data_IF_438567506591
#
_entry.id   IF_438567506591
#
_cell.length_a   1.000
_cell.length_b   1.000
_cell.length_c   1.000
_cell.angle_alpha   90.00
_cell.angle_beta   90.00
_cell.angle_gamma   90.00
#
_symmetry.space_group_name_H-M   'P 1'
#
loop_
_entity.id
_entity.type
_entity.pdbx_description
1 polymer ?
#
# COMPACT_ATOMS: atom_id res chain seq x y z
N UNK A 1 -16.74 -14.61 1.64
CA UNK A 1 -16.55 -15.96 1.32
C UNK A 1 -16.18 -15.92 -0.25
N UNK A 2 -15.67 -17.09 -0.47
CA UNK A 2 -15.44 -17.30 -1.61
C UNK A 2 -16.58 -18.73 -2.60
N UNK A 3 -17.14 -18.35 -3.84
CA UNK A 3 -18.25 -19.43 -3.79
C UNK A 3 -17.62 -20.84 -3.91
N UNK A 4 -18.38 -21.77 -3.61
CA UNK A 4 -17.82 -22.42 -3.31
C UNK A 4 -18.84 -24.25 -4.95
N UNK A 5 -19.18 -23.57 -5.59
CA UNK A 5 -19.87 -23.79 -6.57
C UNK A 5 -20.05 -23.36 -8.09
N UNK A 6 -19.95 -24.44 -9.47
CA UNK A 6 -19.83 -23.69 -10.45
C UNK A 6 -18.96 -22.29 -11.10
N UNK A 7 -18.92 -22.23 -12.33
CA UNK A 7 -17.84 -21.54 -12.88
C UNK A 7 -18.83 -19.90 -12.35
N UNK A 8 -18.27 -19.20 -11.47
CA UNK A 8 -18.66 -18.12 -10.96
C UNK A 8 -17.10 -16.83 -11.65
N UNK A 9 -17.86 -16.03 -12.44
CA UNK A 9 -16.97 -14.71 -12.40
C UNK A 9 -16.85 -13.68 -10.92
N UNK A 10 -15.73 -13.82 -10.38
CA UNK A 10 -15.68 -13.32 -9.14
C UNK A 10 -14.77 -11.78 -9.86
N UNK A 11 -15.58 -10.73 -8.93
CA UNK A 11 -15.51 -9.29 -9.38
C UNK A 11 -15.65 -8.56 -7.85
N UNK A 12 -15.26 -9.17 -6.98
CA UNK A 12 -15.79 -8.38 -5.61
C UNK A 12 -14.07 -8.31 -4.61
N UNK A 13 -13.30 -8.85 -5.68
CA UNK A 13 -11.80 -8.02 -4.84
C UNK A 13 -11.15 -7.62 -5.54
N UNK A 14 -11.30 -6.68 -6.51
CA UNK A 14 -10.89 -6.60 -7.82
C UNK A 14 -9.38 -6.90 -8.23
N UNK A 15 -9.23 -8.41 -8.38
CA UNK A 15 -8.10 -9.23 -8.67
C UNK A 15 -7.72 -8.68 -10.24
N UNK A 16 -6.43 -8.69 -11.16
CA UNK A 16 -6.12 -8.01 -12.44
C UNK A 16 -6.68 -9.19 -13.20
N UNK A 17 -7.53 -9.14 -13.76
CA UNK A 17 -7.94 -10.05 -15.15
C UNK A 17 -6.55 -10.68 -15.94
N UNK A 18 -5.70 -10.26 -15.98
CA UNK A 18 -4.15 -10.78 -16.45
C UNK A 18 -3.13 -11.06 -15.69
N UNK A 19 -3.07 -12.39 -15.99
CA UNK A 19 -2.26 -13.28 -15.09
C UNK A 19 -0.40 -12.75 -15.18
N UNK A 20 0.08 -12.99 -13.79
CA UNK A 20 1.64 -12.29 -14.11
C UNK A 20 2.34 -12.93 -15.04
N UNK A 21 3.71 -12.31 -15.20
CA UNK A 21 4.19 -12.41 -16.81
C UNK A 21 4.64 -13.89 -16.44
N UNK A 22 4.83 -14.90 -17.52
CA UNK A 22 5.72 -16.09 -17.47
C UNK A 22 6.93 -16.00 -16.84
N UNK A 23 7.98 -15.17 -16.91
CA UNK A 23 9.21 -14.73 -16.50
C UNK A 23 9.47 -14.72 -14.73
N UNK A 24 7.83 -13.90 -14.31
CA UNK A 24 7.56 -14.27 -12.90
C UNK A 24 7.24 -15.59 -12.37
N UNK A 25 6.10 -16.05 -12.96
CA UNK A 25 6.42 -17.50 -13.12
C UNK A 25 7.33 -19.12 -12.85
N UNK A 26 8.01 -18.37 -13.87
CA UNK A 26 9.35 -19.21 -14.03
C UNK A 26 10.39 -19.49 -12.84
N UNK A 27 10.57 -17.68 -12.55
CA UNK A 27 11.25 -17.17 -11.71
C UNK A 27 10.90 -17.95 -10.07
N UNK A 28 9.56 -18.09 -9.60
CA UNK A 28 8.81 -18.71 -8.78
C UNK A 28 9.26 -20.30 -8.81
N UNK A 29 8.83 -20.61 -9.63
CA UNK A 29 9.22 -22.24 -9.67
C UNK A 29 10.71 -22.77 -9.88
N UNK A 30 11.51 -21.41 -9.78
CA UNK A 30 13.15 -22.36 -10.25
C UNK A 30 13.44 -22.08 -8.24
N UNK A 31 12.46 -21.29 -7.91
CA UNK A 31 12.95 -20.59 -6.77
C UNK A 31 12.58 -22.20 -5.70
N UNK A 32 11.87 -22.58 -6.09
CA UNK A 32 10.95 -24.04 -4.87
C UNK A 32 11.87 -25.19 -4.76
N UNK A 33 12.91 -25.18 -4.15
CA UNK A 33 13.99 -25.73 -3.81
C UNK A 33 14.17 -26.71 -2.41
N UNK A 34 15.07 -26.70 -1.87
CA UNK A 34 15.75 -26.95 -0.25
C UNK A 34 15.44 -26.31 0.40
N UNK A 35 15.61 -24.93 -0.07
CA UNK A 35 16.31 -23.79 0.84
C UNK A 35 15.03 -23.02 1.42
N UNK A 36 14.10 -23.76 0.62
CA UNK A 36 12.67 -23.16 1.54
C UNK A 36 12.51 -24.00 3.15
N UNK A 37 13.17 -24.46 3.57
CA UNK A 37 14.09 -25.15 4.70
C UNK A 37 14.67 -23.60 6.02
N UNK A 38 15.08 -22.71 5.26
CA UNK A 38 15.54 -21.50 5.41
C UNK A 38 14.95 -20.23 5.78
N UNK A 39 14.89 -19.60 6.38
CA UNK A 39 14.22 -18.28 6.73
C UNK A 39 14.60 -17.34 5.78
N UNK A 40 13.75 -16.33 5.44
CA UNK A 40 14.00 -15.27 4.21
C UNK A 40 14.54 -14.07 4.87
N UNK A 41 15.12 -13.36 3.73
CA UNK A 41 16.01 -12.08 4.16
C UNK A 41 14.66 -11.29 5.00
N UNK A 42 15.13 -10.68 6.35
CA UNK A 42 14.32 -10.14 6.80
C UNK A 42 14.34 -8.64 6.70
N UNK A 43 14.92 -8.28 6.32
CA UNK A 43 15.42 -6.76 5.52
C UNK A 43 14.93 -6.73 4.18
N UNK A 44 14.38 -7.58 3.50
CA UNK A 44 14.05 -7.31 1.92
C UNK A 44 14.85 -6.80 1.32
N UNK A 45 16.21 -6.70 0.96
CA UNK A 45 17.23 -6.35 0.49
C UNK A 45 17.38 -5.81 -0.38
N UNK A 46 17.00 -7.35 -1.39
CA UNK A 46 16.54 -7.31 -2.90
C UNK A 46 15.51 -6.52 -3.51
N UNK A 47 14.20 -6.42 -2.74
CA UNK A 47 12.93 -5.43 -3.08
C UNK A 47 13.23 -4.19 -2.96
N UNK A 48 14.11 -3.92 -1.87
CA UNK A 48 14.39 -2.82 -1.57
C UNK A 48 15.39 -1.89 -2.52
N UNK A 49 16.47 -2.81 -3.03
CA UNK A 49 16.71 -2.00 -3.87
C UNK A 49 16.58 -1.63 -5.41
N UNK A 50 15.97 -2.73 -5.47
CA UNK A 50 14.68 -2.74 -6.81
C UNK A 50 13.89 -1.33 -6.85
N UNK A 51 13.07 -1.15 -6.06
CA UNK A 51 12.62 -0.08 -5.32
C UNK A 51 13.48 1.18 -5.15
N UNK A 52 14.37 0.96 -5.11
CA UNK A 52 15.27 2.75 -4.67
C UNK A 52 15.75 2.80 -5.87
N UNK A 53 15.94 2.00 -6.85
CA UNK A 53 16.57 2.14 -8.26
C UNK A 53 15.08 2.60 -9.02
N UNK A 54 14.45 2.01 -8.99
CA UNK A 54 13.03 2.46 -9.93
C UNK A 54 12.49 4.04 -9.31
N UNK A 55 12.30 4.22 -8.15
CA UNK A 55 11.47 5.27 -7.57
C UNK A 55 12.44 6.29 -7.35
N UNK A 56 14.36 6.06 -7.52
CA UNK A 56 14.85 7.01 -7.08
C UNK A 56 15.33 7.28 -5.70
N UNK A 57 15.26 6.85 -4.92
CA UNK A 57 15.00 7.39 -3.26
C UNK A 57 16.25 6.42 -2.47
N UNK A 58 16.79 6.66 -1.48
CA UNK A 58 17.23 5.29 -0.94
C UNK A 58 16.91 4.46 -0.28
N UNK A 59 16.98 3.44 -0.30
CA UNK A 59 16.62 1.80 0.51
C UNK A 59 15.97 2.00 1.82
N UNK A 60 16.66 2.81 2.52
CA UNK A 60 16.45 3.31 3.86
C UNK A 60 14.87 3.97 3.94
N UNK A 61 14.54 4.49 2.78
CA UNK A 61 13.03 4.75 3.17
C UNK A 61 11.73 3.74 2.21
N UNK A 62 12.15 2.53 2.49
CA UNK A 62 11.50 1.59 2.32
C UNK A 62 11.10 0.43 3.41
N UNK A 63 9.52 0.54 3.19
CA UNK A 63 9.99 -1.20 4.38
C UNK A 63 8.93 -2.00 3.88
N UNK A 64 8.99 -3.18 3.79
CA UNK A 64 8.42 -4.33 2.76
C UNK A 64 7.23 -5.12 3.59
N UNK A 65 6.08 -5.25 3.03
CA UNK A 65 5.34 -6.02 3.90
C UNK A 65 4.47 -6.95 3.60
N UNK A 66 3.37 -7.90 4.01
CA UNK A 66 2.95 -8.63 3.66
C UNK A 66 1.72 -8.38 3.43
N UNK A 67 1.81 -7.61 1.88
CA UNK A 67 0.69 -6.83 1.40
C UNK A 67 0.12 -5.74 1.81
N UNK A 68 0.13 -4.35 1.15
CA UNK A 68 -0.23 -3.06 1.82
C UNK A 68 -1.08 -3.02 3.26
N UNK A 69 -1.81 -4.12 3.33
CA UNK A 69 -2.75 -4.46 4.46
C UNK A 69 -2.30 -4.64 6.07
N UNK A 70 -0.66 -5.60 6.13
CA UNK A 70 0.04 -5.22 6.65
C UNK A 70 0.71 -4.15 7.38
N UNK A 71 1.35 -3.69 5.90
CA UNK A 71 1.73 -2.08 6.35
C UNK A 71 0.91 -1.03 6.89
N UNK A 72 -0.61 -1.26 6.69
CA UNK A 72 -1.13 -0.33 7.39
C UNK A 72 -1.75 -0.91 8.96
N UNK A 73 -1.84 -2.13 9.23
CA UNK A 73 -1.67 -2.39 10.69
C UNK A 73 -0.78 -1.91 11.55
N UNK A 74 1.22 -2.53 10.44
CA UNK A 74 2.08 -2.01 11.66
C UNK A 74 2.09 -0.38 11.63
N UNK A 75 1.74 0.59 10.32
CA UNK A 75 1.75 2.23 10.56
C UNK A 75 0.79 2.14 12.09
N UNK A 76 -0.49 1.77 11.98
CA UNK A 76 -1.38 2.20 13.22
C UNK A 76 -0.94 1.83 14.90
N UNK A 77 -0.39 0.79 14.53
CA UNK A 77 0.44 0.22 15.64
C UNK A 77 1.61 1.35 16.34
N UNK A 78 2.32 1.94 14.92
CA UNK A 78 3.31 2.82 15.62
C UNK A 78 2.57 4.20 16.02
N UNK A 79 1.86 4.53 15.80
CA UNK A 79 1.46 5.80 15.76
C UNK A 79 -0.26 6.07 16.20
N UNK A 80 -1.09 5.05 16.22
CA UNK A 80 -2.12 5.67 17.26
C UNK A 80 -2.39 4.30 18.28
N UNK A 81 -2.80 5.03 19.74
CA UNK A 81 -2.95 3.69 20.37
C UNK A 81 -4.67 4.02 21.26
N UNK A 82 -5.05 3.64 21.93
CA UNK A 82 -6.19 3.48 22.49
C UNK A 82 -6.67 5.10 23.00
N UNK A 83 -7.86 5.11 22.50
CA UNK A 83 -8.64 7.13 22.33
C UNK A 83 -7.98 8.35 21.01
N UNK A 84 -6.56 7.68 20.90
CA UNK A 84 -6.30 8.32 19.92
C UNK A 84 -7.15 8.33 18.28
N UNK A 85 -7.07 9.66 17.95
CA UNK A 85 -8.37 9.92 16.63
C UNK A 85 -7.40 9.39 15.08
N UNK A 86 -8.42 8.74 14.30
CA UNK A 86 -7.98 8.03 13.02
C UNK A 86 -8.78 8.67 11.91
N UNK A 87 -8.23 10.19 11.43
CA UNK A 87 -9.23 10.54 10.54
C UNK A 87 -9.10 9.79 8.87
N UNK A 88 -10.34 9.71 8.16
CA UNK A 88 -10.43 8.81 7.02
C UNK A 88 -11.60 8.89 6.26
N UNK A 89 -11.94 9.36 4.83
CA UNK A 89 -13.03 9.63 4.18
C UNK A 89 -14.06 8.43 3.87
N UNK A 90 -15.57 8.23 4.04
CA UNK A 90 -16.35 7.41 3.54
C UNK A 90 -17.07 7.80 2.72
N UNK A 91 -17.63 6.85 1.68
CA UNK A 91 -17.51 5.30 1.94
C UNK A 91 -15.93 5.61 1.43
N UNK A 92 -15.11 4.41 2.02
CA UNK A 92 -12.94 3.72 1.18
C UNK A 92 -12.90 2.61 1.66
N UNK A 93 -11.74 2.31 2.10
CA UNK A 93 -11.36 1.15 1.76
C UNK A 93 -11.96 0.58 3.33
N UNK A 94 -12.82 -0.58 2.92
CA UNK A 94 -13.88 -0.58 4.23
C UNK A 94 -12.78 -1.88 5.46
N UNK A 95 -11.55 -1.88 5.14
CA UNK A 95 -10.53 -2.62 6.47
C UNK A 95 -10.16 -1.49 7.37
N UNK A 96 -9.93 -0.31 7.04
CA UNK A 96 -9.83 0.82 7.74
C UNK A 96 -10.57 0.97 9.20
N UNK A 97 -11.85 0.61 9.66
CA UNK A 97 -12.07 0.15 10.20
C UNK A 97 -12.39 -0.65 11.48
N UNK A 98 -11.60 -1.93 10.40
CA UNK A 98 -11.19 -2.83 11.55
C UNK A 98 -9.40 -2.75 12.12
N UNK A 99 -8.85 -1.95 10.92
CA UNK A 99 -7.09 -1.71 11.34
C UNK A 99 -7.41 -0.57 12.87
N UNK A 100 -8.32 0.35 12.69
CA UNK A 100 -8.41 1.37 13.78
C UNK A 100 -9.27 0.36 15.00
N UNK A 101 -10.28 -0.09 15.23
CA UNK A 101 -10.57 -0.86 16.07
C UNK A 101 -9.49 -2.10 16.66
N UNK A 102 -8.81 -2.31 16.35
CA UNK A 102 -7.81 -3.27 16.85
C UNK A 102 -6.38 -2.66 17.58
N UNK A 103 -6.55 -1.21 17.30
CA UNK A 103 -5.69 -0.31 18.35
C UNK A 103 -6.79 0.23 19.34
N UNK A 104 -7.81 -0.12 19.70
CA UNK A 104 -8.90 0.86 20.24
C UNK A 104 -8.77 2.08 19.99
N UNK A 105 -8.18 2.65 18.79
CA UNK A 105 -8.52 4.30 18.60
C UNK A 105 -9.96 4.31 18.37
N UNK A 106 -10.28 5.73 18.00
CA UNK A 106 -11.34 6.50 17.63
C UNK A 106 -11.15 6.80 16.17
N UNK A 107 -12.15 5.65 15.38
CA UNK A 107 -12.52 6.05 14.14
C UNK A 107 -13.06 7.90 14.00
N UNK A 108 -12.56 8.39 13.08
CA UNK A 108 -13.63 9.77 12.88
C UNK A 108 -13.74 9.81 11.08
N UNK A 109 -15.14 8.92 10.61
CA UNK A 109 -15.39 9.32 9.49
C UNK A 109 -15.54 10.63 8.76
N UNK A 110 -14.88 10.79 7.36
CA UNK A 110 -14.92 12.49 6.86
C UNK A 110 -16.26 11.62 5.26
N UNK A 111 -17.53 12.28 5.68
CA UNK A 111 -18.29 11.46 4.74
C UNK A 111 -17.83 12.57 3.39
N UNK A 112 -17.84 11.81 2.37
CA UNK A 112 -17.44 12.56 0.48
C UNK A 112 -18.46 12.86 0.30
N UNK A 113 -18.58 14.37 0.31
CA UNK A 113 -19.73 15.14 -1.14
C UNK A 113 -20.56 14.03 -1.96
N UNK A 114 -21.62 14.51 -2.40
CA UNK A 114 -22.64 13.77 -3.64
C UNK A 114 -22.39 13.56 -4.56
N UNK A 115 -21.26 13.98 -5.25
CA UNK A 115 -20.53 13.69 -6.29
C UNK A 115 -19.09 13.05 -6.06
N UNK A 116 -18.62 12.79 -4.64
CA UNK A 116 -18.04 11.18 -4.51
C UNK A 116 -16.77 12.17 -4.37
N UNK A 117 -16.57 13.70 -4.47
CA UNK A 117 -15.12 14.29 -4.26
C UNK A 117 -15.02 14.34 -2.63
N UNK A 118 -14.09 14.58 -2.11
CA UNK A 118 -12.97 14.22 -0.54
C UNK A 118 -13.10 16.31 -0.33
N UNK A 119 -13.63 16.39 1.06
CA UNK A 119 -14.01 17.62 1.61
C UNK A 119 -12.40 17.86 2.42
N UNK A 120 -11.71 18.37 1.86
CA UNK A 120 -10.19 18.20 2.21
C UNK A 120 -10.13 19.20 3.81
N UNK A 121 -10.92 20.23 3.66
CA UNK A 121 -11.08 21.19 5.01
C UNK A 121 -11.33 19.81 6.44
N UNK A 122 -12.17 19.20 5.76
CA UNK A 122 -12.97 18.47 6.60
C UNK A 122 -11.94 17.08 7.66
N UNK A 123 -10.74 16.70 6.24
CA UNK A 123 -10.15 16.23 6.82
C UNK A 123 -8.64 16.48 7.93
N UNK A 124 -8.47 17.57 7.74
CA UNK A 124 -7.71 18.53 8.32
C UNK A 124 -8.53 18.52 9.97
N UNK A 125 -8.36 17.78 10.83
CA UNK A 125 -8.47 18.13 12.03
C UNK A 125 -6.79 18.38 12.99
N UNK A 126 -6.63 19.41 13.98
CA UNK A 126 -5.94 19.50 14.92
C UNK A 126 -5.49 18.19 15.89
N UNK A 127 -6.54 17.32 16.21
CA UNK A 127 -6.24 16.38 17.38
C UNK A 127 -6.02 14.80 16.57
N UNK A 128 -5.89 14.51 15.47
CA UNK A 128 -5.86 13.67 14.29
C UNK A 128 -4.47 13.32 14.75
N UNK A 129 -3.94 12.16 15.08
CA UNK A 129 -2.80 11.11 14.86
C UNK A 129 -2.39 10.91 13.78
N UNK A 130 -3.35 9.87 13.16
CA UNK A 130 -3.21 9.84 11.85
C UNK A 130 -4.66 9.74 10.93
N UNK A 131 -4.05 10.15 9.99
CA UNK A 131 -4.97 10.84 8.07
C UNK A 131 -4.90 9.52 7.55
N UNK A 132 -5.80 8.84 7.23
CA UNK A 132 -5.67 7.71 6.16
C UNK A 132 -6.40 8.19 4.92
N UNK A 133 -5.71 7.85 3.76
CA UNK A 133 -6.23 8.45 2.77
C UNK A 133 -6.28 7.25 1.41
N UNK A 134 -6.91 6.58 0.97
CA UNK A 134 -6.74 6.13 -0.35
C UNK A 134 -6.43 7.13 -1.52
N UNK A 135 -6.07 6.84 -2.35
CA UNK A 135 -5.30 7.83 -3.27
C UNK A 135 -4.87 6.85 -4.97
N UNK A 136 -5.61 6.40 -5.65
CA UNK A 136 -7.06 7.22 -5.80
C UNK A 136 -7.72 5.88 -4.61
N UNK A 137 -8.95 6.32 -4.56
CA UNK A 137 -10.09 6.37 -3.38
C UNK A 137 -10.40 5.15 -3.79
N UNK A 138 -11.07 3.99 -3.12
CA UNK A 138 -11.73 2.32 -3.64
C UNK A 138 -12.93 2.80 -2.26
N UNK A 139 -14.41 2.56 -3.10
CA UNK A 139 -14.58 2.68 -4.32
C UNK A 139 -14.58 3.35 -5.69
N UNK A 140 -14.47 4.18 -4.99
CA UNK A 140 -14.82 5.87 -6.12
C UNK A 140 -14.00 5.78 -7.20
N UNK A 141 -13.14 5.49 -7.08
CA UNK A 141 -11.87 6.12 -8.46
C UNK A 141 -11.60 7.24 -8.21
N UNK A 142 -11.82 8.00 -7.75
CA UNK A 142 -11.43 9.17 -7.93
C UNK A 142 -10.44 9.35 -6.94
N UNK A 143 -9.53 10.51 -7.34
CA UNK A 143 -8.22 10.47 -6.99
C UNK A 143 -7.91 12.22 -6.74
N UNK A 144 -6.89 12.60 -5.76
CA UNK A 144 -6.79 14.13 -5.59
C UNK A 144 -5.37 14.49 -6.57
N UNK A 145 -5.27 15.45 -7.15
CA UNK A 145 -3.86 15.79 -7.61
C UNK A 145 -2.99 16.21 -6.76
N UNK A 146 -1.77 16.11 -7.47
CA UNK A 146 -0.58 16.48 -6.33
C UNK A 146 -0.47 17.57 -5.39
N UNK A 147 -1.00 19.03 -6.04
CA UNK A 147 -1.17 20.15 -5.70
C UNK A 147 -2.29 20.06 -4.35
N UNK A 148 -3.37 19.25 -4.35
CA UNK A 148 -4.03 19.00 -3.27
C UNK A 148 -3.55 18.20 -2.57
N UNK A 149 -2.70 16.69 -2.49
CA UNK A 149 -1.85 15.78 -2.10
C UNK A 149 -0.83 16.66 -1.05
N UNK A 150 -0.50 17.79 -1.53
CA UNK A 150 0.90 18.74 -0.92
C UNK A 150 0.23 19.55 0.15
N UNK A 151 -1.36 20.41 -0.54
CA UNK A 151 -1.44 20.97 -0.02
C UNK A 151 -2.24 20.19 1.65
N UNK A 152 -2.58 19.40 1.77
CA UNK A 152 -3.26 18.57 2.89
C UNK A 152 -2.13 17.92 3.50
N UNK A 153 -0.94 17.27 3.06
CA UNK A 153 0.06 17.06 3.78
C UNK A 153 1.13 18.19 3.96
N UNK A 154 0.81 19.98 4.10
CA UNK A 154 1.12 21.02 4.69
C UNK A 154 -0.32 21.20 5.75
N UNK A 155 -1.12 20.90 5.85
CA UNK A 155 -2.22 21.05 7.13
C UNK A 155 -2.37 19.97 7.83
N UNK A 156 -2.14 19.07 7.67
CA UNK A 156 -2.44 18.04 8.51
C UNK A 156 -1.06 17.92 9.48
N UNK A 157 -1.74 17.84 10.56
CA UNK A 157 -0.43 17.78 12.25
C UNK A 157 -0.20 16.36 12.58
N UNK A 158 -0.55 15.01 12.11
CA UNK A 158 -0.40 13.88 12.61
C UNK A 158 0.22 13.43 10.80
N UNK A 159 0.17 11.85 11.10
CA UNK A 159 0.88 11.45 10.26
C UNK A 159 -0.51 11.03 9.01
N UNK A 160 -0.05 11.45 7.93
CA UNK A 160 -0.70 11.20 6.88
C UNK A 160 -0.42 10.20 6.00
N UNK A 161 -1.43 9.19 5.83
CA UNK A 161 -1.03 8.03 5.11
C UNK A 161 -1.76 8.19 3.67
N UNK A 162 -0.91 7.93 2.73
CA UNK A 162 -1.47 8.25 1.30
C UNK A 162 -1.59 6.39 1.19
N UNK A 163 -2.49 6.07 0.75
CA UNK A 163 -2.82 4.33 0.09
C UNK A 163 -2.85 4.75 -1.07
N UNK A 164 -1.48 4.04 -1.62
CA UNK A 164 -1.55 3.98 -3.27
C UNK A 164 -2.37 2.81 -4.13
N UNK A 165 -3.02 1.53 -3.35
CA UNK A 165 -3.18 0.75 -3.38
C UNK A 165 -3.21 0.39 -5.14
N UNK A 166 -3.91 1.32 -5.72
CA UNK A 166 -4.56 1.46 -7.12
C UNK A 166 -3.79 2.59 -7.85
N UNK A 167 -2.57 3.44 -7.66
CA UNK A 167 -1.76 4.78 -8.32
C UNK A 167 -1.56 3.80 -10.08
N UNK A 168 -1.19 2.79 -9.83
CA UNK A 168 -0.64 2.55 -11.43
C UNK A 168 -1.70 2.59 -12.49
N UNK A 169 -2.85 2.63 -11.94
CA UNK A 169 -3.98 2.74 -13.11
C UNK A 169 -4.71 4.23 -13.19
N UNK A 170 -3.66 5.03 -12.70
CA UNK A 170 -3.67 6.59 -13.03
C UNK A 170 -2.88 7.03 -12.83
N UNK A 171 -2.98 8.29 -12.50
CA UNK A 171 -1.64 9.47 -12.06
C UNK A 171 -2.66 10.31 -11.47
N UNK A 172 -2.01 11.26 -10.35
CA UNK A 172 -0.39 11.61 -9.87
C UNK A 172 -0.21 10.27 -8.84
N UNK A 173 1.13 10.31 -8.78
CA UNK A 173 1.94 9.64 -7.82
C UNK A 173 2.16 10.24 -6.66
N UNK A 174 2.03 9.97 -5.42
CA UNK A 174 2.42 10.92 -3.99
C UNK A 174 4.20 10.68 -3.54
N UNK A 175 4.52 9.94 -4.11
CA UNK A 175 6.15 10.06 -3.73
C UNK A 175 7.11 10.90 -3.40
N UNK A 176 5.99 11.83 -4.74
CA UNK A 176 7.49 13.61 -4.16
C UNK A 176 6.69 13.95 -3.22
N UNK A 177 5.76 13.98 -2.57
CA UNK A 177 5.01 14.75 -1.16
C UNK A 177 5.64 13.82 -0.06
N UNK A 178 5.73 12.69 -0.29
CA UNK A 178 6.66 12.20 0.69
C UNK A 178 7.90 12.56 1.07
N UNK A 179 8.50 12.39 0.03
CA UNK A 179 9.40 13.19 -0.34
C UNK A 179 9.63 14.66 0.72
N UNK A 180 8.96 15.66 0.48
CA UNK A 180 8.65 16.63 0.81
C UNK A 180 8.45 16.94 2.65
N UNK A 181 7.55 16.64 2.87
CA UNK A 181 6.85 16.06 4.01
C UNK A 181 6.98 14.94 5.04
N UNK A 182 7.94 14.74 5.88
CA UNK A 182 8.70 13.91 6.86
C UNK A 182 7.71 12.87 7.40
N UNK A 183 6.68 13.83 7.77
CA UNK A 183 5.30 13.06 8.33
C UNK A 183 4.62 12.10 7.40
N UNK A 184 4.40 12.02 6.24
CA UNK A 184 3.84 11.04 4.92
C UNK A 184 4.50 9.75 4.75
N UNK A 185 3.74 9.14 4.74
CA UNK A 185 3.69 7.98 4.21
C UNK A 185 2.96 7.39 3.23
N UNK A 186 3.12 7.08 2.17
CA UNK A 186 2.78 6.11 1.48
C UNK A 186 3.11 4.80 1.09
N UNK A 187 2.00 3.48 1.07
CA UNK A 187 1.81 2.93 0.88
C UNK A 187 1.37 2.10 -0.64
N UNK A 188 1.59 1.13 -1.21
CA UNK A 188 1.55 0.23 -2.47
C UNK A 188 1.47 -1.43 -2.31
N UNK A 189 1.01 -1.76 -3.42
CA UNK A 189 1.06 -3.12 -3.18
C UNK A 189 1.37 -4.06 -4.96
N UNK A 190 1.41 -4.69 -4.76
CA UNK A 190 2.41 -5.52 -5.64
C UNK A 190 0.82 -6.82 -6.42
N UNK A 191 -0.15 -6.54 -5.50
CA UNK A 191 -1.53 -7.14 -5.52
C UNK A 191 -2.33 -6.73 -6.72
N UNK A 192 -2.38 -5.30 -7.53
CA UNK A 192 -2.91 -5.04 -8.24
C UNK A 192 -3.11 -4.65 -9.59
N UNK A 193 -1.92 -4.17 -10.26
CA UNK A 193 -1.13 -3.88 -11.11
C UNK A 193 -0.17 -4.78 -11.70
N UNK A 194 -0.05 -5.27 -10.61
CA UNK A 194 1.04 -6.74 -10.72
C UNK A 194 0.78 -7.74 -10.77
N UNK A 195 -0.74 -8.35 -10.80
CA UNK A 195 -1.50 -9.28 -11.05
C UNK A 195 -0.91 -10.71 -10.03
N UNK A 196 -0.65 -9.93 -8.81
CA UNK A 196 0.78 -10.73 -7.55
C UNK A 196 -0.11 -10.94 -6.51
N UNK A 197 -1.53 -10.34 -6.30
CA UNK A 197 -3.11 -10.52 -5.14
C UNK A 197 -2.39 -11.72 -4.22
N UNK A 198 -2.05 -12.83 -4.89
CA UNK A 198 -1.87 -14.56 -4.11
C UNK A 198 -0.38 -14.38 -3.54
N UNK A 199 0.27 -13.46 -3.93
CA UNK A 199 1.69 -13.12 -4.02
C UNK A 199 1.86 -12.33 -2.39
N UNK A 200 1.05 -11.97 -1.77
CA UNK A 200 0.87 -10.92 -0.77
C UNK A 200 2.48 -9.88 -0.51
N UNK A 201 2.37 -9.17 -1.55
CA UNK A 201 3.70 -8.00 -0.86
C UNK A 201 3.06 -7.15 -1.50
N UNK A 202 3.84 -5.68 -0.27
CA UNK A 202 3.48 -4.50 -0.59
C UNK A 202 4.73 -3.86 0.21
N UNK A 203 4.74 -2.24 -0.27
CA UNK A 203 5.99 -1.75 0.43
C UNK A 203 5.49 -0.25 1.20
N UNK A 204 6.10 0.11 2.09
CA UNK A 204 5.42 1.62 2.28
C UNK A 204 6.73 2.29 1.91
N UNK A 205 6.49 3.91 1.49
CA UNK A 205 7.45 4.72 1.58
C UNK A 205 7.72 5.55 2.02
N UNK A 206 8.90 6.49 3.19
CA UNK A 206 8.52 7.19 4.67
C UNK A 206 10.22 8.02 4.13
N UNK A 207 10.16 9.18 5.18
CA UNK A 207 11.48 9.52 5.93
C UNK A 207 12.09 8.36 6.70
N UNK A 208 13.27 8.35 6.55
CA UNK A 208 14.34 6.97 7.20
C UNK A 208 14.15 6.86 8.84
N UNK A 209 13.45 8.25 9.40
CA UNK A 209 13.23 7.89 10.61
C UNK A 209 11.53 7.42 11.13
N UNK A 210 10.77 7.76 9.65
CA UNK A 210 9.34 6.69 10.29
C UNK A 210 9.90 5.39 10.30
N UNK A 211 10.57 5.06 9.05
CA UNK A 211 11.07 3.50 8.51
C UNK A 211 11.64 3.16 9.62
N UNK A 212 12.22 3.45 10.22
CA UNK A 212 13.02 3.18 11.40
C UNK A 212 12.08 2.71 12.53
N UNK A 213 10.75 3.83 12.77
CA UNK A 213 9.65 3.18 13.43
C UNK A 213 9.04 2.36 13.04
N UNK A 214 8.82 2.10 12.12
CA UNK A 214 7.88 0.70 11.74
C UNK A 214 8.46 -0.66 11.87
N UNK A 215 10.25 -0.76 11.50
CA UNK A 215 10.98 -1.62 11.65
C UNK A 215 10.71 -1.98 12.58
N UNK A 216 10.52 -1.34 14.04
CA UNK A 216 11.05 -1.38 15.09
C UNK A 216 9.19 -2.24 16.02
N UNK A 217 8.37 -2.14 14.61
CA UNK A 217 7.00 -2.76 14.90
C UNK A 217 6.45 -3.95 14.36
N UNK A 218 7.25 -3.92 12.90
CA UNK A 218 7.01 -5.18 12.34
C UNK A 218 7.21 -6.51 12.69
N UNK A 219 6.83 -7.46 12.42
CA UNK A 219 7.59 -8.99 12.24
C UNK A 219 8.31 -9.05 11.70
N UNK A 220 9.35 -10.04 12.50
CA UNK A 220 11.03 -10.02 11.79
C UNK A 220 10.67 -10.86 10.53
N UNK A 221 10.43 -11.91 10.15
CA UNK A 221 10.17 -12.65 8.74
C UNK A 221 9.11 -12.76 8.42
N UNK A 222 8.52 -11.69 8.26
CA UNK A 222 6.70 -11.39 7.25
C UNK A 222 6.33 -11.53 6.61
N UNK A 223 7.63 -11.23 5.32
CA UNK A 223 7.26 -11.82 4.39
C UNK A 223 8.01 -13.40 4.09
N UNK A 224 7.75 -13.89 3.04
CA UNK A 224 8.01 -15.43 2.60
C UNK A 224 9.33 -15.11 1.86
N UNK A 225 10.11 -16.30 1.76
CA UNK A 225 11.28 -16.72 0.33
C UNK A 225 10.67 -16.21 -1.19
N UNK A 226 9.10 -16.69 -1.19
CA UNK A 226 8.94 -17.02 -2.69
C UNK A 226 8.03 -15.59 -2.55
N UNK A 227 7.82 -15.18 -1.79
CA UNK A 227 7.08 -13.76 -1.70
C UNK A 227 8.22 -12.58 -2.21
N UNK A 228 9.45 -13.22 -1.51
CA UNK A 228 10.24 -11.64 -1.85
C UNK A 228 10.61 -11.93 -3.27
N UNK A 229 11.32 -13.38 -4.05
CA UNK A 229 11.21 -13.64 -5.03
C UNK A 229 10.44 -13.26 -6.06
N UNK A 230 9.61 -13.30 -6.16
CA UNK A 230 8.26 -13.44 -6.76
C UNK A 230 8.14 -11.61 -6.93
N UNK A 231 8.60 -10.49 -6.18
CA UNK A 231 8.26 -9.57 -5.91
C UNK A 231 9.57 -8.93 -6.85
N UNK A 232 10.32 -9.26 -6.44
CA UNK A 232 11.67 -8.63 -7.03
C UNK A 232 12.00 -9.49 -8.97
N UNK A 233 11.38 -10.57 -8.84
CA UNK A 233 11.25 -10.89 -10.33
C UNK A 233 10.36 -9.43 -11.41
N UNK A 234 9.39 -9.60 -10.71
CA UNK A 234 8.05 -8.76 -10.78
C UNK A 234 8.88 -7.32 -10.99
N UNK A 235 9.60 -6.83 -9.96
CA UNK A 235 10.05 -4.93 -10.02
C UNK A 235 11.13 -4.97 -11.28
N UNK A 236 11.40 -6.09 -11.47
CA UNK A 236 12.50 -6.66 -12.63
C UNK A 236 12.00 -6.41 -14.49
N UNK A 237 10.45 -6.51 -13.83
CA UNK A 237 9.69 -6.82 -15.21
C UNK A 237 8.73 -5.97 -14.99
N UNK A 238 8.69 -4.45 -14.69
CA UNK A 238 8.11 -3.28 -14.72
C UNK A 238 7.04 -3.26 -15.93
N UNK A 239 7.75 -3.27 -17.18
CA UNK A 239 7.12 -3.01 -18.48
C UNK A 239 5.81 -3.95 -18.51
N UNK A 240 5.72 -5.02 -18.19
CA UNK A 240 4.51 -6.13 -17.90
C UNK A 240 3.63 -5.30 -17.11
N UNK A 241 3.82 -4.49 -15.63
CA UNK A 241 2.96 -3.98 -15.12
C UNK A 241 2.46 -2.88 -15.55
N UNK A 242 3.24 -1.89 -16.60
CA UNK A 242 2.04 -1.40 -17.38
C UNK A 242 1.31 -1.34 -18.10
N UNK A 243 2.15 -2.89 -18.75
CA UNK A 243 0.70 -3.12 -19.71
C UNK A 243 -0.23 -3.39 -19.46
N UNK A 244 -0.32 -4.26 -18.28
CA UNK A 244 -1.22 -4.37 -17.50
C UNK A 244 -2.77 -3.64 -17.45
N UNK A 245 -1.73 -2.23 -16.50
CA UNK A 245 -2.28 -0.99 -16.05
C UNK A 245 -2.96 -0.58 -17.51
N UNK A 246 -2.68 -0.35 -18.48
CA UNK A 246 -2.65 0.51 -19.77
C UNK A 246 -4.36 -0.47 -19.96
N UNK A 247 -4.07 -1.85 -19.99
CA UNK A 247 -5.35 -2.71 -20.33
C UNK A 247 -6.44 -2.76 -19.91
N UNK A 248 -6.10 -2.41 -18.66
CA UNK A 248 -7.62 -2.17 -17.47
C UNK A 248 -8.31 -1.09 -17.54
N UNK A 249 -7.46 -0.24 -17.74
CA UNK A 249 -8.32 1.50 -18.23
C UNK A 249 -8.60 1.43 -19.39
N UNK A 250 -8.32 1.03 -20.40
CA UNK A 250 -8.85 0.81 -22.14
C UNK A 250 -10.54 0.36 -22.25
#
# INVERSE_FOLDING_TARGET
EQPRQGQVIKLNTNENPYPPSPKILETIRESVTQDLRKYPDAGASGVRSRLSNILGAPAENFVIGNGSDELLNVILRCFAGPGDRVVFPTPTYPYYDKLIALQDAVGVPVPLDHDFNLPLDDLVQEDARVTLLANPNSPTGIGLSIDQLDELAQRVSGILVIDEAYVDFSQPQAIGVARKHKHVIVTRTLSKSFSLAGIRVGFAFASPEIIAGLWKVKEHYNVSSLSLVAAEAALDDIGSMHDHARRVVA
#
